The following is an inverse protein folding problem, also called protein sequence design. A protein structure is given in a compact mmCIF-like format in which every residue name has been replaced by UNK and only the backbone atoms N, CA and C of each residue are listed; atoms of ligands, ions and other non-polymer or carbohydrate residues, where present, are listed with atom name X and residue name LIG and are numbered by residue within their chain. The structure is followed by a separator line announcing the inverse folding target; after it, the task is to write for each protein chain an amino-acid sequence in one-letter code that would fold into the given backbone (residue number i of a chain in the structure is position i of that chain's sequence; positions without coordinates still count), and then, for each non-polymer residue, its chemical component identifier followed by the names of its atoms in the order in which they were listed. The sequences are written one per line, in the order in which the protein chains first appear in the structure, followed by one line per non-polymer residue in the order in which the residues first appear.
data_IF_533818289621
#
_entry.id   IF_533818289621
#
_cell.length_a   1.000
_cell.length_b   1.000
_cell.length_c   1.000
_cell.angle_alpha   90.00
_cell.angle_beta   90.00
_cell.angle_gamma   90.00
#
_symmetry.space_group_name_H-M   'P 1'
#
loop_
_entity.id
_entity.type
_entity.pdbx_description
1 polymer ?
#
# COMPACT_ATOMS: atom_id res chain seq x y z
N UNK A 1 60.37 10.37 23.67
CA UNK A 1 59.68 10.11 22.00
C UNK A 1 59.16 9.12 21.88
N UNK A 2 57.69 8.91 21.94
CA UNK A 2 56.74 8.30 22.02
C UNK A 2 55.58 8.38 21.51
N UNK A 3 54.94 9.65 21.18
CA UNK A 3 54.05 11.39 20.87
C UNK A 3 53.72 10.96 19.42
N UNK A 4 54.06 10.28 18.70
CA UNK A 4 54.02 10.46 17.23
C UNK A 4 53.58 9.20 16.25
N UNK A 5 52.92 8.07 16.48
CA UNK A 5 52.76 7.21 15.87
C UNK A 5 50.99 7.00 16.03
N UNK A 6 50.56 7.60 17.02
CA UNK A 6 49.34 7.89 17.32
C UNK A 6 47.84 8.73 16.77
N UNK A 7 49.10 9.90 16.06
CA UNK A 7 48.03 11.08 15.48
C UNK A 7 47.76 10.67 13.68
N UNK A 8 48.61 9.82 13.46
CA UNK A 8 48.50 9.17 12.14
C UNK A 8 47.31 8.16 11.79
N UNK A 9 47.43 7.20 12.72
CA UNK A 9 46.46 6.23 12.37
C UNK A 9 44.62 6.59 12.99
N UNK A 10 44.60 7.47 13.78
CA UNK A 10 43.37 8.23 14.11
C UNK A 10 43.01 9.27 12.79
N UNK A 11 43.61 10.02 11.91
CA UNK A 11 43.39 10.86 11.39
C UNK A 11 42.70 9.82 9.53
N UNK A 12 43.93 8.50 9.19
CA UNK A 12 43.33 7.55 8.32
C UNK A 12 42.17 6.85 8.39
N UNK A 13 41.72 6.79 9.67
CA UNK A 13 40.25 6.07 10.02
C UNK A 13 39.14 7.27 9.93
N UNK A 14 39.59 8.53 9.87
CA UNK A 14 38.86 9.22 9.96
C UNK A 14 38.37 9.70 8.24
N UNK A 15 39.79 9.49 7.63
CA UNK A 15 39.09 9.72 5.96
C UNK A 15 38.61 8.01 5.44
N UNK A 16 38.57 7.10 6.24
CA UNK A 16 38.18 5.83 5.89
C UNK A 16 36.18 6.01 6.01
N UNK A 17 36.37 6.61 7.08
CA UNK A 17 34.82 6.64 7.56
C UNK A 17 33.77 7.71 6.80
N UNK A 18 34.93 8.69 6.28
CA UNK A 18 33.83 9.61 5.15
C UNK A 18 34.15 9.04 3.88
N UNK A 19 34.88 8.26 3.52
CA UNK A 19 34.65 7.64 1.77
C UNK A 19 33.46 6.54 2.02
N UNK A 20 32.99 6.18 3.03
CA UNK A 20 32.35 4.75 2.81
C UNK A 20 31.09 5.36 2.99
N UNK A 21 30.63 7.06 3.32
CA UNK A 21 29.59 7.43 3.72
C UNK A 21 28.45 7.92 2.05
N UNK A 22 29.43 7.44 1.28
CA UNK A 22 28.64 8.12 -0.29
C UNK A 22 28.63 6.64 -0.75
N UNK A 23 27.84 6.23 -0.17
CA UNK A 23 27.37 5.13 -0.63
C UNK A 23 25.90 5.10 -1.03
N UNK A 24 26.18 4.84 -2.57
CA UNK A 24 24.99 4.49 -3.28
C UNK A 24 23.36 5.94 -2.81
N UNK A 25 23.43 6.45 -3.46
CA UNK A 25 22.15 7.66 -3.39
C UNK A 25 21.51 7.05 -4.24
N UNK A 26 20.09 6.36 -4.08
CA UNK A 26 19.57 5.45 -4.46
C UNK A 26 19.71 6.45 -6.16
N UNK A 27 19.22 6.06 -7.28
CA UNK A 27 19.57 6.57 -8.26
C UNK A 27 17.70 6.52 -8.71
N UNK A 28 16.54 6.70 -7.69
CA UNK A 28 15.25 6.77 -7.97
C UNK A 28 15.12 8.23 -8.06
N UNK A 29 14.49 8.97 -9.60
CA UNK A 29 14.27 9.87 -9.99
C UNK A 29 13.62 10.70 -8.91
N UNK A 30 13.41 11.71 -8.40
CA UNK A 30 12.61 12.77 -7.76
C UNK A 30 10.99 12.55 -7.91
N UNK A 31 10.17 12.54 -7.02
CA UNK A 31 8.77 11.81 -7.23
C UNK A 31 8.24 13.29 -7.66
N UNK A 32 7.62 13.03 -8.90
CA UNK A 32 6.65 14.28 -9.39
C UNK A 32 5.82 14.20 -8.65
N UNK A 33 5.64 16.03 -8.24
CA UNK A 33 4.51 16.65 -7.58
C UNK A 33 3.16 16.62 -8.09
N UNK A 34 2.34 16.42 -7.07
CA UNK A 34 0.58 16.78 -8.22
C UNK A 34 1.07 18.30 -8.81
N UNK A 35 1.94 19.06 -8.12
CA UNK A 35 1.47 20.34 -8.87
C UNK A 35 2.68 20.98 -10.35
N UNK A 36 3.36 19.99 -10.53
CA UNK A 36 4.30 19.89 -11.13
C UNK A 36 3.34 20.15 -12.79
N UNK A 37 2.35 20.05 -13.12
CA UNK A 37 1.83 20.00 -14.71
C UNK A 37 0.79 18.67 -14.91
N UNK A 38 1.24 17.97 -13.48
CA UNK A 38 0.20 16.48 -13.69
C UNK A 38 -0.71 16.90 -14.06
N UNK A 39 -1.40 16.55 -15.52
CA UNK A 39 -2.90 16.29 -15.25
C UNK A 39 -3.61 15.19 -15.00
N UNK A 40 -4.65 15.61 -14.40
CA UNK A 40 -5.33 14.98 -13.36
C UNK A 40 -6.51 14.35 -14.60
N UNK A 41 -6.39 12.67 -13.95
CA UNK A 41 -7.68 12.02 -14.74
C UNK A 41 -9.45 11.92 -14.48
N UNK A 42 -8.81 12.48 -12.96
CA UNK A 42 -10.52 12.20 -12.24
C UNK A 42 -10.59 12.75 -11.11
N UNK A 43 -11.05 13.66 -10.72
CA UNK A 43 -11.22 13.40 -8.73
C UNK A 43 -12.26 12.72 -8.56
N UNK A 44 -11.99 12.25 -7.12
CA UNK A 44 -12.71 11.48 -6.09
C UNK A 44 -13.88 12.13 -6.37
N UNK A 45 -14.85 10.72 -5.80
CA UNK A 45 -16.46 11.39 -5.83
C UNK A 45 -16.80 11.69 -4.06
N UNK A 46 -16.88 12.48 -3.60
CA UNK A 46 -17.39 12.85 -2.38
C UNK A 46 -18.18 11.83 -1.72
N UNK A 47 -18.75 11.42 -0.50
CA UNK A 47 -19.34 10.79 0.30
C UNK A 47 -19.49 12.20 1.20
N UNK A 48 -21.22 11.91 1.58
CA UNK A 48 -21.52 12.65 2.65
C UNK A 48 -21.75 12.10 3.72
N UNK A 49 -21.51 12.33 4.71
CA UNK A 49 -21.02 11.57 6.28
C UNK A 49 -21.94 12.47 7.20
N UNK A 50 -22.49 11.88 8.44
CA UNK A 50 -22.49 12.66 9.76
C UNK A 50 -21.38 12.03 10.68
N UNK A 51 -20.75 13.16 11.55
CA UNK A 51 -20.16 12.26 12.63
C UNK A 51 -21.16 11.97 13.80
N UNK A 52 -22.14 12.43 14.05
CA UNK A 52 -23.07 12.06 15.05
C UNK A 52 -23.26 10.21 14.26
N UNK A 53 -23.53 9.79 13.44
CA UNK A 53 -23.34 8.37 13.10
C UNK A 53 -21.47 7.22 14.22
N UNK A 54 -21.32 8.24 14.38
CA UNK A 54 -19.72 7.22 14.76
C UNK A 54 -19.54 7.89 16.01
N UNK A 55 -20.17 7.94 16.77
CA UNK A 55 -20.49 8.73 18.56
C UNK A 55 -20.13 7.54 19.12
N UNK A 56 -20.88 5.90 18.33
CA UNK A 56 -20.62 4.43 19.04
C UNK A 56 -20.14 3.65 17.76
N UNK A 57 -18.50 3.40 18.29
CA UNK A 57 -17.90 2.68 17.10
C UNK A 57 -18.23 1.19 17.35
N UNK A 58 -18.72 0.61 16.71
CA UNK A 58 -19.33 -0.56 16.31
C UNK A 58 -17.77 -1.74 16.66
N UNK A 59 -17.91 -2.74 17.15
CA UNK A 59 -16.86 -3.76 18.09
C UNK A 59 -17.26 -4.66 16.81
N UNK A 60 -16.37 -5.47 16.32
CA UNK A 60 -15.99 -6.82 15.39
C UNK A 60 -17.11 -7.92 16.33
N UNK A 61 -17.95 -7.93 15.73
CA UNK A 61 -19.19 -9.19 16.06
C UNK A 61 -18.79 -10.80 15.41
N UNK A 62 -17.39 -10.88 15.42
CA UNK A 62 -17.17 -12.06 14.95
C UNK A 62 -16.25 -12.88 15.96
N UNK A 63 -16.50 -13.82 16.09
CA UNK A 63 -15.57 -14.55 17.07
C UNK A 63 -14.46 -15.58 16.34
N UNK A 64 -14.26 -15.55 14.79
CA UNK A 64 -13.11 -15.67 14.10
C UNK A 64 -13.11 -14.86 12.93
N UNK A 65 -11.83 -14.66 12.09
CA UNK A 65 -11.44 -14.25 10.71
C UNK A 65 -12.25 -15.08 10.11
N UNK A 66 -12.62 -14.75 8.78
CA UNK A 66 -12.71 -15.37 7.55
C UNK A 66 -11.74 -14.97 6.37
N UNK A 67 -10.95 -15.74 5.75
CA UNK A 67 -9.95 -15.58 5.09
C UNK A 67 -9.61 -14.28 4.93
N UNK A 68 -8.88 -13.54 6.11
CA UNK A 68 -8.22 -12.50 6.43
C UNK A 68 -6.84 -12.44 5.03
N UNK A 69 -7.14 -11.32 4.50
CA UNK A 69 -6.02 -10.96 3.14
C UNK A 69 -5.28 -10.50 3.86
N UNK A 70 -4.95 -9.69 4.58
CA UNK A 70 -4.05 -8.44 4.76
C UNK A 70 -3.84 -7.90 6.19
N UNK A 71 -2.88 -7.36 7.14
CA UNK A 71 -2.57 -6.98 7.75
C UNK A 71 -1.54 -6.08 8.06
N UNK A 72 -2.02 -4.90 8.81
CA UNK A 72 -0.87 -4.14 8.61
C UNK A 72 -0.95 -3.77 9.77
N UNK A 73 0.23 -2.75 10.29
CA UNK A 73 0.46 -1.72 11.74
C UNK A 73 0.94 -0.32 10.90
N UNK A 74 -0.19 0.51 11.26
CA UNK A 74 -0.07 1.94 11.21
C UNK A 74 -0.52 2.71 12.18
N UNK A 75 0.22 3.80 12.61
CA UNK A 75 0.75 4.74 13.48
C UNK A 75 0.67 3.02 14.91
N UNK A 76 0.14 3.62 16.23
CA UNK A 76 -0.15 2.71 16.89
C UNK A 76 -1.66 1.77 16.59
N UNK A 77 -1.78 1.34 15.09
CA UNK A 77 -2.97 0.62 15.47
C UNK A 77 -2.78 -0.60 14.82
N UNK A 78 -3.29 -2.02 14.97
CA UNK A 78 -3.30 -3.07 13.76
C UNK A 78 -4.43 -2.99 13.17
N UNK A 79 -4.24 -3.49 11.81
CA UNK A 79 -5.40 -3.64 10.84
C UNK A 79 -6.03 -4.79 10.20
N UNK A 80 -6.13 -5.32 10.12
CA UNK A 80 -6.97 -6.67 9.22
C UNK A 80 -8.09 -6.82 8.36
N UNK A 81 -7.67 -6.75 7.11
CA UNK A 81 -9.02 -7.13 6.10
C UNK A 81 -9.39 -8.38 6.19
N UNK A 82 -10.28 -8.44 7.20
CA UNK A 82 -11.69 -9.55 6.74
C UNK A 82 -12.19 -9.53 6.11
N UNK A 83 -11.84 -10.34 4.69
CA UNK A 83 -12.15 -10.88 3.05
C UNK A 83 -13.37 -11.25 3.53
N UNK A 84 -14.06 -12.51 3.46
CA UNK A 84 -15.04 -13.02 3.85
C UNK A 84 -16.21 -12.52 4.72
N UNK A 85 -15.79 -11.86 5.54
CA UNK A 85 -16.77 -10.67 6.28
C UNK A 85 -16.93 -9.54 5.59
N UNK A 86 -16.39 -8.75 4.70
CA UNK A 86 -16.50 -8.19 4.06
C UNK A 86 -16.34 -6.75 4.93
N UNK A 87 -15.05 -6.52 5.52
CA UNK A 87 -15.17 -5.79 6.48
C UNK A 87 -13.27 -5.05 6.92
N UNK A 88 -13.07 -4.29 7.39
CA UNK A 88 -11.50 -3.60 7.63
C UNK A 88 -11.95 -3.51 9.53
N UNK A 89 -11.07 -4.14 10.07
CA UNK A 89 -11.47 -4.32 11.87
C UNK A 89 -10.04 -3.11 12.25
N UNK A 90 -10.05 -3.11 13.37
CA UNK A 90 -8.83 -2.51 13.60
C UNK A 90 -8.75 -2.20 15.35
N UNK A 91 -7.20 -2.67 15.93
CA UNK A 91 -7.11 -2.53 17.45
C UNK A 91 -5.55 -1.82 17.75
N UNK A 92 -5.41 -1.54 18.63
CA UNK A 92 -4.21 -0.93 19.71
C UNK A 92 -3.32 -2.08 19.42
N UNK A 93 -4.07 -3.63 20.45
CA UNK A 93 -3.19 -4.21 20.43
C UNK A 93 -3.93 -5.45 19.57
N UNK A 94 -2.72 -6.51 19.01
CA UNK A 94 -2.80 -7.60 18.44
C UNK A 94 -3.14 -8.72 18.77
N UNK A 95 -3.14 -8.95 20.11
CA UNK A 95 -3.26 -10.24 20.91
C UNK A 95 -4.72 -9.97 21.95
N UNK A 96 -5.69 -8.93 20.87
CA UNK A 96 -7.00 -8.80 21.90
C UNK A 96 -7.88 -9.75 21.30
N UNK A 97 -8.84 -10.48 21.83
CA UNK A 97 -9.98 -11.15 21.80
C UNK A 97 -10.54 -10.31 19.94
N UNK A 98 -11.21 -10.94 19.12
CA UNK A 98 -11.47 -9.94 18.19
C UNK A 98 -13.04 -9.61 18.34
N UNK A 99 -13.49 -9.98 19.05
CA UNK A 99 -14.81 -8.96 19.39
C UNK A 99 -14.28 -7.97 20.70
N UNK A 100 -13.46 -7.21 20.74
CA UNK A 100 -12.77 -6.08 21.40
C UNK A 100 -12.46 -5.15 20.58
N UNK A 101 -12.19 -6.04 18.94
CA UNK A 101 -11.68 -5.16 17.89
C UNK A 101 -13.06 -4.20 16.95
N UNK A 102 -12.40 -3.22 16.49
CA UNK A 102 -13.74 -1.91 16.19
C UNK A 102 -13.49 -2.41 15.07
N UNK A 103 -14.67 -1.79 14.18
CA UNK A 103 -14.98 -2.10 12.73
C UNK A 103 -14.51 -0.58 12.39
N UNK A 104 -13.65 -0.51 11.20
CA UNK A 104 -13.03 0.68 10.62
C UNK A 104 -14.43 0.99 9.26
N UNK A 105 -14.48 -0.20 8.53
CA UNK A 105 -15.03 -0.02 7.37
C UNK A 105 -15.56 -1.54 7.39
N UNK A 106 -17.08 -1.21 6.74
CA UNK A 106 -17.91 -2.69 6.50
C UNK A 106 -19.16 -2.51 5.39
N UNK A 107 -19.40 -4.04 5.18
CA UNK A 107 -20.60 -4.07 3.75
C UNK A 107 -19.39 -3.70 2.55
N UNK A 108 -18.57 -4.10 2.54
CA UNK A 108 -17.29 -4.34 1.39
C UNK A 108 -17.69 -5.70 0.51
N UNK A 109 -17.47 -5.24 -1.08
CA UNK A 109 -17.15 -6.59 -1.31
C UNK A 109 -16.15 -6.91 -1.83
N UNK A 110 -15.31 -7.91 -0.77
CA UNK A 110 -14.32 -8.92 -0.74
C UNK A 110 -12.93 -8.08 -0.61
N UNK A 111 -13.27 -7.29 0.21
CA UNK A 111 -11.65 -6.23 0.28
C UNK A 111 -10.68 -7.13 0.32
N UNK A 112 -9.22 -6.69 -0.03
CA UNK A 112 -8.21 -7.44 -0.05
C UNK A 112 -7.20 -6.77 0.54
N UNK A 113 -6.72 -5.85 0.51
CA UNK A 113 -5.88 -4.69 1.20
C UNK A 113 -6.44 -3.92 2.00
N UNK A 114 -5.41 -2.78 2.35
CA UNK A 114 -5.60 -1.36 2.94
C UNK A 114 -3.84 -0.53 3.02
N UNK A 115 -4.11 0.43 2.30
CA UNK A 115 -2.96 1.46 2.34
C UNK A 115 -3.20 2.53 2.99
N UNK A 116 -2.33 3.32 3.56
CA UNK A 116 -2.52 4.78 4.06
C UNK A 116 -0.85 5.32 3.99
N UNK A 117 -1.51 6.57 3.83
CA UNK A 117 0.40 7.55 4.04
C UNK A 117 -0.01 8.25 5.28
N UNK A 118 -0.68 7.61 6.19
CA UNK A 118 -0.56 8.78 7.33
C UNK A 118 -2.32 9.39 7.61
N UNK A 119 -2.49 9.96 6.15
CA UNK A 119 -3.66 11.19 6.24
C UNK A 119 -4.81 10.19 5.47
N UNK A 120 -5.14 9.57 4.57
CA UNK A 120 -6.16 9.16 3.82
C UNK A 120 -5.78 7.64 4.09
N UNK A 121 -6.62 6.80 4.16
CA UNK A 121 -6.78 5.12 4.08
C UNK A 121 -7.73 5.02 3.00
N UNK A 122 -6.77 3.85 1.81
CA UNK A 122 -7.05 3.45 0.49
C UNK A 122 -7.51 1.60 0.88
N UNK A 123 -9.14 1.27 0.49
CA UNK A 123 -9.54 -0.01 0.76
C UNK A 123 -9.69 -0.14 -1.01
N UNK A 124 -9.28 -1.52 -1.06
CA UNK A 124 -10.14 -2.16 -2.56
C UNK A 124 -11.58 -2.83 -2.41
N UNK A 125 -12.58 -2.49 -2.56
CA UNK A 125 -13.78 -2.53 -2.69
C UNK A 125 -13.83 -3.68 -3.74
N UNK A 126 -13.14 -4.59 -4.11
CA UNK A 126 -13.13 -5.87 -5.20
C UNK A 126 -14.18 -5.64 -6.37
N UNK A 127 -15.13 -6.77 -5.29
CA UNK A 127 -16.75 -6.94 -6.19
C UNK A 127 -17.30 -6.00 -6.80
N UNK A 128 -17.07 -4.07 -5.89
CA UNK A 128 -18.10 -3.13 -6.62
C UNK A 128 -17.14 -2.21 -7.45
N UNK A 129 -15.73 -2.87 -7.81
CA UNK A 129 -14.74 -2.24 -9.08
C UNK A 129 -14.56 -0.61 -8.09
N UNK A 130 -14.16 -0.44 -7.06
CA UNK A 130 -14.11 0.43 -6.37
C UNK A 130 -13.22 0.48 -5.21
N UNK A 131 -12.34 1.89 -5.30
CA UNK A 131 -11.34 1.95 -4.30
C UNK A 131 -12.36 3.25 -3.26
N UNK A 132 -12.57 2.57 -1.97
CA UNK A 132 -12.77 3.59 -0.82
C UNK A 132 -11.79 4.52 -0.22
N UNK A 133 -11.95 5.75 0.14
CA UNK A 133 -11.19 6.18 0.76
C UNK A 133 -11.90 6.51 2.29
N UNK A 134 -10.96 6.27 3.24
CA UNK A 134 -11.35 6.44 4.49
C UNK A 134 -10.27 7.92 5.39
N UNK A 135 -11.00 8.83 6.43
CA UNK A 135 -10.38 9.37 6.56
C UNK A 135 -10.39 9.00 8.08
N UNK A 136 -9.48 9.41 9.15
CA UNK A 136 -8.95 9.02 10.60
C UNK A 136 -9.70 10.85 11.09
N UNK A 137 -10.29 10.75 11.95
CA UNK A 137 -11.48 11.41 12.44
C UNK A 137 -11.74 11.70 14.34
N UNK A 138 -11.79 12.35 14.90
CA UNK A 138 -12.17 12.54 16.12
C UNK A 138 -13.96 12.47 16.34
N UNK A 139 -14.54 11.51 17.31
CA UNK A 139 -15.84 12.08 17.36
C UNK A 139 -16.48 13.20 18.91
N UNK A 140 -17.22 13.01 19.46
CA UNK A 140 -17.60 14.08 20.23
C UNK A 140 -16.96 13.99 21.78
N UNK A 141 -16.51 12.44 21.53
CA UNK A 141 -15.74 11.98 23.42
C UNK A 141 -14.24 11.93 22.68
N UNK A 142 -13.50 12.73 21.70
CA UNK A 142 -12.24 12.41 21.66
C UNK A 142 -11.31 11.01 21.21
N UNK A 143 -12.52 10.37 20.69
CA UNK A 143 -12.13 8.91 20.68
C UNK A 143 -11.58 9.06 18.85
N UNK A 144 -11.05 7.94 18.25
CA UNK A 144 -10.57 7.69 16.89
C UNK A 144 -11.47 7.73 15.94
N UNK A 145 -12.30 7.62 15.12
CA UNK A 145 -13.18 7.03 14.31
C UNK A 145 -12.98 7.11 12.82
N UNK A 146 -13.17 6.24 11.87
CA UNK A 146 -13.18 5.96 10.48
C UNK A 146 -13.96 6.58 9.77
N UNK A 147 -14.13 7.67 8.73
CA UNK A 147 -15.27 8.24 8.09
C UNK A 147 -15.19 7.61 6.91
N UNK A 148 -15.82 7.01 5.93
CA UNK A 148 -15.59 7.07 4.23
C UNK A 148 -15.83 8.48 3.94
N UNK A 149 -15.04 9.27 3.43
CA UNK A 149 -15.12 10.68 2.94
C UNK A 149 -14.90 10.73 1.49
N UNK A 150 -14.16 10.11 0.47
CA UNK A 150 -14.56 9.58 -0.70
C UNK A 150 -14.96 8.27 -1.25
N UNK A 151 -14.53 8.04 -2.84
CA UNK A 151 -14.53 7.14 -3.62
C UNK A 151 -13.99 7.15 -5.19
N UNK A 152 -13.48 5.90 -5.65
CA UNK A 152 -13.17 6.43 -6.94
C UNK A 152 -14.44 4.98 -7.32
N UNK A 153 -15.08 4.99 -8.19
CA UNK A 153 -16.03 3.90 -8.93
C UNK A 153 -15.92 3.49 -10.31
N UNK A 154 -15.93 2.39 -11.05
CA UNK A 154 -15.12 2.03 -11.84
C UNK A 154 -14.09 2.08 -11.76
N UNK A 155 -12.99 1.12 -11.05
CA UNK A 155 -11.52 1.19 -10.94
C UNK A 155 -11.48 -0.17 -12.00
N UNK A 156 -11.02 -0.43 -12.93
CA UNK A 156 -10.91 -1.70 -13.44
C UNK A 156 -11.62 -2.59 -13.75
N UNK A 157 -11.19 -3.88 -13.63
CA UNK A 157 -12.25 -4.95 -13.50
C UNK A 157 -11.31 -5.93 -12.13
N UNK A 158 -11.91 -5.34 -11.00
CA UNK A 158 -11.43 -6.45 -9.28
C UNK A 158 -10.34 -5.65 -9.04
N UNK A 159 -10.18 -4.17 -8.32
CA UNK A 159 -8.98 -3.63 -7.89
C UNK A 159 -9.21 -5.03 -6.49
N UNK A 160 -7.95 -5.51 -6.75
CA UNK A 160 -7.53 -6.55 -5.53
C UNK A 160 -6.06 -5.93 -5.21
N UNK A 161 -5.29 -4.89 -5.09
CA UNK A 161 -4.37 -4.32 -4.62
C UNK A 161 -3.93 -3.44 -4.18
N UNK A 162 -3.79 -2.17 -3.12
CA UNK A 162 -3.37 -1.06 -3.30
C UNK A 162 -1.72 -1.07 -1.78
N UNK A 163 -0.84 -0.27 -2.38
CA UNK A 163 0.09 -0.19 -1.74
C UNK A 163 0.44 1.59 -1.80
N UNK A 164 0.94 1.81 -0.52
CA UNK A 164 1.52 3.52 -0.38
C UNK A 164 2.99 3.10 -1.12
N UNK A 165 3.45 4.44 -1.38
CA UNK A 165 5.16 4.09 -1.43
C UNK A 165 5.44 5.51 -1.35
N UNK A 166 6.34 5.59 -0.40
CA UNK A 166 6.52 6.51 0.45
C UNK A 166 7.30 7.65 -0.40
N UNK A 167 7.76 6.93 -1.01
CA UNK A 167 9.55 7.33 -2.26
C UNK A 167 8.53 8.49 -3.24
N UNK A 168 7.92 7.75 -3.75
CA UNK A 168 6.80 8.74 -5.30
C UNK A 168 5.50 9.06 -4.85
N UNK A 169 5.45 9.29 -3.05
CA UNK A 169 4.27 9.77 -2.98
C UNK A 169 2.82 9.73 -3.92
N UNK A 170 2.62 8.10 -3.92
CA UNK A 170 1.49 7.77 -4.87
C UNK A 170 1.28 6.61 -4.39
N UNK A 171 -0.22 6.50 -4.05
CA UNK A 171 -1.12 5.31 -3.77
C UNK A 171 -1.22 4.51 -5.59
N UNK A 172 -0.21 3.12 -5.68
CA UNK A 172 -0.75 1.93 -6.44
C UNK A 172 -1.95 1.40 -6.53
N UNK A 173 -2.45 1.05 -6.97
CA UNK A 173 -4.02 -0.02 -7.43
C UNK A 173 -4.27 -0.97 -8.18
N UNK A 174 -3.76 -1.72 -7.74
CA UNK A 174 -3.85 -2.85 -9.45
C UNK A 174 -5.12 -3.57 -9.52
N UNK A 175 -5.78 -3.55 -10.74
CA UNK A 175 -6.63 -4.57 -11.27
C UNK A 175 -6.69 -5.55 -11.90
N UNK A 176 -6.64 -6.48 -11.12
CA UNK A 176 -6.42 -8.22 -11.21
C UNK A 176 -6.46 -8.87 -12.31
N UNK A 177 -7.81 -7.98 -13.09
CA UNK A 177 -8.11 -8.68 -14.35
C UNK A 177 -8.16 -8.21 -15.72
N UNK A 178 -7.73 -6.93 -15.47
CA UNK A 178 -8.08 -5.59 -16.77
C UNK A 178 -6.14 -5.52 -17.13
N UNK A 179 -5.09 -6.27 -15.87
CA UNK A 179 -3.58 -5.56 -16.01
C UNK A 179 -3.71 -4.44 -16.15
N UNK A 180 -4.41 -3.76 -15.50
CA UNK A 180 -4.38 -2.14 -15.35
C UNK A 180 -3.85 -1.30 -13.73
N UNK A 181 -2.79 -0.58 -13.49
CA UNK A 181 -2.09 -0.24 -12.55
C UNK A 181 -2.91 1.33 -12.53
N UNK A 182 -3.51 1.75 -11.54
CA UNK A 182 -4.22 3.23 -11.16
C UNK A 182 -3.39 3.76 -10.52
N UNK A 183 -3.30 4.92 -10.53
CA UNK A 183 -2.29 5.85 -9.64
C UNK A 183 -3.12 6.96 -9.10
N UNK A 184 -2.84 7.02 -7.42
CA UNK A 184 -3.58 8.18 -6.91
C UNK A 184 -2.95 8.85 -6.11
N UNK A 185 -3.26 10.37 -6.27
CA UNK A 185 -2.40 11.19 -5.23
C UNK A 185 -3.43 11.90 -4.21
N UNK A 186 -3.05 12.76 -3.66
CA UNK A 186 -3.89 13.97 -3.20
C UNK A 186 -2.63 14.98 -3.05
N UNK A 187 -3.19 16.18 -2.75
CA UNK A 187 -1.99 17.24 -2.66
C UNK A 187 -1.71 17.89 -1.19
N UNK A 188 -0.44 18.39 -1.17
CA UNK A 188 0.03 18.74 0.22
C UNK A 188 -0.76 19.20 1.27
N UNK A 189 -2.02 19.95 0.59
CA UNK A 189 -2.69 21.03 1.72
C UNK A 189 -4.49 20.19 1.34
N UNK A 190 -4.76 19.63 0.92
CA UNK A 190 -5.79 18.48 0.87
C UNK A 190 -5.69 17.33 0.91
N UNK A 191 -6.64 16.65 1.62
CA UNK A 191 -6.81 15.12 1.68
C UNK A 191 -7.65 14.60 0.56
N UNK A 192 -8.33 15.62 -0.38
CA UNK A 192 -8.51 15.43 -2.11
C UNK A 192 -8.20 14.09 -2.47
N UNK A 193 -8.63 13.62 -2.91
CA UNK A 193 -7.80 12.28 -3.38
C UNK A 193 -7.81 12.40 -5.39
N UNK A 194 -6.91 12.33 -6.08
CA UNK A 194 -7.04 12.36 -7.48
C UNK A 194 -6.35 11.05 -8.00
N UNK A 195 -7.24 10.61 -8.76
CA UNK A 195 -6.59 9.81 -10.18
C UNK A 195 -5.56 10.53 -11.36
N UNK A 196 -4.43 10.19 -11.13
CA UNK A 196 -3.62 11.04 -11.90
C UNK A 196 -2.95 10.13 -12.86
N UNK A 197 -2.77 8.86 -13.02
CA UNK A 197 -2.27 8.16 -13.91
C UNK A 197 -3.09 6.68 -14.24
N UNK A 198 -3.38 6.11 -15.58
CA UNK A 198 -3.95 4.58 -15.76
C UNK A 198 -2.43 3.96 -16.63
N UNK A 199 -2.02 3.01 -15.92
CA UNK A 199 -0.95 2.56 -16.84
C UNK A 199 -1.69 1.09 -16.83
N UNK A 200 -1.05 0.24 -18.25
CA UNK A 200 -1.22 -0.78 -18.24
C UNK A 200 0.13 -1.95 -18.94
N UNK A 201 -0.04 -3.10 -18.39
CA UNK A 201 0.92 -3.94 -18.56
C UNK A 201 0.17 -4.93 -19.30
N UNK A 202 0.73 -4.90 -21.02
CA UNK A 202 -0.24 -6.16 -21.97
C UNK A 202 0.01 -7.53 -21.44
N UNK A 203 1.41 -7.76 -21.08
CA UNK A 203 1.41 -8.90 -20.64
C UNK A 203 0.58 -9.61 -19.65
N UNK A 204 0.29 -9.01 -18.89
CA UNK A 204 -0.75 -9.04 -17.95
C UNK A 204 -2.21 -9.08 -17.81
N UNK A 205 -2.53 -8.58 -19.14
CA UNK A 205 -4.16 -8.71 -19.40
C UNK A 205 -4.69 -9.67 -19.75
N UNK A 206 -5.63 -10.56 -18.66
CA UNK A 206 -6.31 -11.35 -18.77
C UNK A 206 -5.31 -12.22 -17.49
N UNK A 207 -4.16 -12.12 -16.96
CA UNK A 207 -3.63 -12.88 -15.81
C UNK A 207 -4.03 -12.29 -14.59
N UNK A 208 -4.18 -13.36 -14.23
CA UNK A 208 -4.81 -13.12 -12.49
C UNK A 208 -3.29 -12.83 -11.41
N UNK A 209 -2.99 -11.45 -11.31
CA UNK A 209 -2.13 -11.32 -10.50
C UNK A 209 -2.61 -10.75 -8.65
N UNK A 210 -2.22 -11.44 -7.77
CA UNK A 210 -2.72 -11.26 -6.59
C UNK A 210 -2.13 -10.13 -5.95
N UNK A 211 -0.70 -9.70 -6.11
CA UNK A 211 -0.26 -8.72 -4.97
C UNK A 211 1.00 -8.66 -6.61
N UNK A 212 1.66 -7.13 -6.12
CA UNK A 212 2.65 -6.38 -6.09
C UNK A 212 3.57 -5.67 -4.56
N UNK A 213 4.85 -5.98 -5.24
CA UNK A 213 6.03 -5.24 -4.04
C UNK A 213 6.66 -4.46 -4.98
N UNK A 214 6.67 -3.08 -4.38
CA UNK A 214 7.82 -1.79 -5.14
C UNK A 214 9.62 -1.98 -4.23
N UNK A 215 10.09 -1.92 -4.95
CA UNK A 215 11.64 -2.18 -4.36
C UNK A 215 12.43 -1.68 -5.00
N UNK A 216 12.73 -0.12 -4.60
CA UNK A 216 13.24 0.67 -5.80
C UNK A 216 13.25 1.57 -6.83
N UNK A 217 13.70 0.95 -7.81
CA UNK A 217 12.75 1.90 -9.09
C UNK A 217 12.10 0.38 -9.58
N UNK A 218 11.87 -0.65 -9.30
CA UNK A 218 10.86 -2.08 -9.82
C UNK A 218 9.97 -1.93 -9.23
N UNK A 219 8.67 -2.29 -9.97
CA UNK A 219 7.76 -3.46 -9.21
C UNK A 219 7.30 -4.69 -10.01
N UNK A 220 7.60 -5.37 -9.06
CA UNK A 220 7.51 -7.27 -9.10
C UNK A 220 5.79 -7.14 -8.98
N UNK A 221 5.67 -8.32 -9.87
CA UNK A 221 3.91 -8.70 -9.83
C UNK A 221 4.06 -9.86 -9.24
N UNK A 222 3.02 -10.51 -8.57
CA UNK A 222 3.04 -12.23 -8.39
C UNK A 222 1.72 -12.67 -8.73
N UNK A 223 2.45 -13.45 -9.99
CA UNK A 223 1.07 -13.98 -11.08
C UNK A 223 0.94 -15.49 -10.29
N UNK A 224 -0.04 -15.46 -10.45
CA UNK A 224 -1.21 -16.76 -10.55
C UNK A 224 -0.50 -18.23 -11.58
N UNK A 225 0.31 -17.53 -12.64
CA UNK A 225 0.62 -18.84 -13.75
C UNK A 225 2.31 -18.84 -13.11
N UNK A 226 2.36 -18.85 -11.61
CA UNK A 226 3.92 -19.45 -11.23
C UNK A 226 5.19 -18.67 -11.60
N UNK A 227 4.83 -17.22 -12.15
CA UNK A 227 5.96 -16.11 -12.66
C UNK A 227 6.25 -15.08 -11.90
N UNK A 228 7.32 -14.47 -11.41
CA UNK A 228 7.19 -13.26 -10.94
C UNK A 228 7.70 -12.16 -11.95
N UNK A 229 6.75 -11.18 -12.58
CA UNK A 229 6.93 -9.94 -13.39
C UNK A 229 7.60 -9.50 -12.66
N UNK A 230 8.78 -8.71 -13.31
CA UNK A 230 9.34 -7.76 -12.99
C UNK A 230 9.31 -6.66 -13.76
N UNK A 231 8.91 -5.09 -13.43
CA UNK A 231 9.33 -4.06 -15.04
C UNK A 231 9.47 -2.80 -13.77
N UNK A 232 9.58 -2.11 -15.21
CA UNK A 232 10.49 -0.53 -13.96
C UNK A 232 9.18 -0.08 -13.67
N UNK A 233 9.09 0.75 -12.33
CA UNK A 233 8.13 1.71 -11.91
C UNK A 233 7.25 2.60 -12.81
N UNK A 234 8.41 3.44 -13.17
CA UNK A 234 7.73 4.30 -13.65
C UNK A 234 6.86 4.17 -15.51
N UNK A 235 7.69 3.56 -16.08
CA UNK A 235 7.34 3.13 -17.32
C UNK A 235 6.63 1.71 -17.41
N UNK A 236 6.57 0.71 -16.90
CA UNK A 236 5.68 -0.20 -16.73
C UNK A 236 6.38 -1.32 -17.77
N UNK A 237 7.05 -0.91 -18.43
CA UNK A 237 8.22 -1.67 -18.99
C UNK A 237 8.41 -3.07 -18.60
N UNK A 238 8.03 -4.32 -18.34
CA UNK A 238 8.27 -5.37 -18.60
C UNK A 238 10.02 -5.40 -18.79
N UNK A 239 10.80 -5.95 -17.78
CA UNK A 239 12.36 -6.36 -17.66
C UNK A 239 12.31 -7.69 -17.54
N UNK A 240 11.90 -8.21 -16.62
CA UNK A 240 11.97 -9.48 -16.17
C UNK A 240 10.98 -10.63 -16.15
N UNK A 241 11.16 -12.19 -16.42
CA UNK A 241 10.30 -13.31 -15.77
C UNK A 241 11.18 -13.97 -15.25
N UNK A 242 10.71 -14.27 -14.08
CA UNK A 242 11.23 -15.18 -13.12
C UNK A 242 9.96 -16.29 -12.89
N UNK A 243 10.04 -17.26 -13.18
CA UNK A 243 9.60 -18.73 -13.28
C UNK A 243 9.66 -19.64 -12.23
N UNK A 244 8.59 -19.71 -11.23
CA UNK A 244 8.75 -20.25 -9.99
C UNK A 244 8.42 -21.67 -9.84
N UNK A 245 8.89 -22.51 -8.96
CA UNK A 245 8.57 -23.98 -9.48
C UNK A 245 7.02 -24.46 -8.94
N UNK A 246 6.21 -24.84 -9.85
CA UNK A 246 5.01 -25.37 -10.07
C UNK A 246 4.20 -25.95 -8.56
N UNK A 247 5.40 -26.49 -7.91
CA UNK A 247 5.11 -26.56 -6.32
C UNK A 247 4.56 -25.33 -5.07
N UNK A 248 4.97 -23.91 -5.88
CA UNK A 248 4.92 -22.65 -5.08
C UNK A 248 3.71 -21.83 -6.10
N UNK A 249 2.97 -22.81 -6.75
CA UNK A 249 2.22 -21.92 -7.58
C UNK A 249 1.16 -21.07 -7.29
N UNK A 250 0.70 -21.25 -6.25
CA UNK A 250 -0.09 -20.50 -5.38
C UNK A 250 0.30 -19.12 -4.56
N UNK A 251 1.46 -19.01 -5.18
CA UNK A 251 1.71 -17.82 -4.15
C UNK A 251 1.17 -16.34 -4.20
N UNK A 252 1.49 -15.38 -3.40
CA UNK A 252 0.40 -14.77 -2.83
C UNK A 252 1.21 -13.36 -2.78
N UNK A 253 2.10 -12.93 -2.02
CA UNK A 253 2.99 -12.05 -2.20
C UNK A 253 4.73 -12.48 -2.44
N UNK A 254 5.22 -11.37 -2.72
CA UNK A 254 7.07 -11.13 -2.62
C UNK A 254 7.09 -10.43 -1.86
N UNK A 255 8.11 -10.39 -0.60
CA UNK A 255 8.75 -9.91 0.15
C UNK A 255 10.36 -9.96 0.43
N UNK A 256 10.97 -8.25 0.38
CA UNK A 256 12.11 -8.50 0.60
C UNK A 256 12.64 -8.11 2.41
N UNK A 257 13.16 -9.08 2.54
CA UNK A 257 13.88 -9.02 3.86
C UNK A 257 14.86 -9.27 4.11
N UNK A 258 15.94 -7.84 4.37
CA UNK A 258 17.20 -7.88 4.47
C UNK A 258 17.62 -8.29 3.20
N UNK A 259 18.53 -9.49 2.56
CA UNK A 259 18.90 -9.65 1.25
C UNK A 259 18.52 -10.79 0.69
N UNK A 260 17.09 -11.36 1.26
CA UNK A 260 16.48 -12.54 0.65
C UNK A 260 14.71 -12.03 0.22
N UNK A 261 14.52 -12.80 -0.54
CA UNK A 261 13.01 -12.33 -1.25
C UNK A 261 11.91 -13.80 -0.35
N UNK A 262 11.45 -13.21 0.23
CA UNK A 262 10.60 -14.46 0.47
C UNK A 262 8.87 -14.24 -0.15
N UNK A 263 8.71 -15.89 -0.66
CA UNK A 263 7.68 -15.56 -1.43
C UNK A 263 6.46 -16.95 -0.68
#
# INVERSE_FOLDING_TARGET
MKLRKYTILTLFLFLFSTLCLNGCASSRPEPATPYDGTVYIRESELLSYDLADYETIPTNPNGSLSVPTYITKLDDQYFIVDCYHNQVIYNENLTDPLYEWRIMASGLGMPHTLASDGFVYLIDDTENNRVLIMEKMQNSSGETVYVPTQEFTGIGNRPHYIIYDDYTDTFYAWSSQSGEMFLFRHTDDSTRMYLTKILSIPELDGVYVRSFTILDDRIYFVSGNSNIIEADLYTFKVLNRYPVPDAIADMIQLEKIQNYYYI
#
